data_IF_696525190368
#
_entry.id   IF_696525190368
#
_cell.length_a   1.000
_cell.length_b   1.000
_cell.length_c   1.000
_cell.angle_alpha   90.00
_cell.angle_beta   90.00
_cell.angle_gamma   90.00
#
_symmetry.space_group_name_H-M   'P 1'
#
loop_
_entity.id
_entity.type
_entity.pdbx_description
1 polymer ?
#
# COMPACT_ATOMS: atom_id res chain seq x y z
N UNK A 1 -1.15 15.71 -8.54
CA UNK A 1 -0.59 15.50 -7.02
C UNK A 1 -1.45 16.55 -5.69
N UNK A 2 -1.78 17.01 -6.11
CA UNK A 2 -2.34 18.61 -5.25
C UNK A 2 -3.72 18.29 -4.91
N UNK A 3 -4.66 17.64 -5.31
CA UNK A 3 -5.65 16.44 -4.78
C UNK A 3 -5.21 15.99 -3.63
N UNK A 4 -4.21 15.22 -3.42
CA UNK A 4 -3.83 14.21 -2.20
C UNK A 4 -3.03 14.65 -1.27
N UNK A 5 -2.58 16.81 -1.54
CA UNK A 5 -1.90 17.34 -0.48
C UNK A 5 -3.26 17.93 -0.26
N UNK A 6 -4.65 18.43 -0.67
CA UNK A 6 -5.45 19.33 -0.43
C UNK A 6 -6.32 18.29 0.53
N UNK A 7 -6.25 17.40 0.53
CA UNK A 7 -7.61 16.03 0.80
C UNK A 7 -7.05 15.48 2.76
N UNK A 8 -8.19 15.63 3.63
CA UNK A 8 -8.01 14.99 4.97
C UNK A 8 -7.18 13.87 4.66
N UNK A 9 -7.63 12.91 3.69
CA UNK A 9 -7.30 11.69 3.97
C UNK A 9 -7.04 10.73 2.67
N UNK A 10 -6.29 10.21 2.48
CA UNK A 10 -6.03 9.34 0.99
C UNK A 10 -6.49 7.89 1.26
N UNK A 11 -7.04 7.38 0.86
CA UNK A 11 -7.67 5.93 0.91
C UNK A 11 -7.05 5.19 -0.97
N UNK A 12 -6.39 4.01 -0.65
CA UNK A 12 -5.61 3.50 -1.68
C UNK A 12 -6.20 2.16 -1.61
N UNK A 13 -6.02 1.31 -3.28
CA UNK A 13 -6.62 0.35 -3.20
C UNK A 13 -5.33 -0.52 -3.17
N UNK A 14 -4.93 -1.03 -4.33
CA UNK A 14 -3.45 -1.79 -4.57
C UNK A 14 -2.68 -1.09 -6.03
N UNK A 15 -1.66 -1.32 -6.43
CA UNK A 15 -0.65 -1.04 -7.15
C UNK A 15 -0.10 -2.26 -7.85
N UNK A 16 0.24 -2.20 -9.06
CA UNK A 16 1.21 -3.23 -9.47
C UNK A 16 0.63 -4.68 -10.48
N UNK A 17 1.27 -5.34 -11.07
CA UNK A 17 1.25 -6.58 -11.95
C UNK A 17 2.13 -6.55 -13.10
N UNK A 18 1.52 -7.86 -13.38
CA UNK A 18 2.65 -8.96 -14.38
C UNK A 18 3.01 -7.46 -15.52
N UNK A 19 1.64 -7.01 -15.92
CA UNK A 19 1.76 -6.48 -17.31
C UNK A 19 2.94 -4.69 -17.20
N UNK A 20 3.31 -5.02 -15.76
CA UNK A 20 4.56 -3.55 -15.77
C UNK A 20 6.25 -4.44 -15.79
N UNK A 21 5.86 -5.50 -15.08
CA UNK A 21 7.25 -6.65 -15.17
C UNK A 21 8.45 -5.98 -15.74
N UNK A 22 8.37 -6.06 -17.09
CA UNK A 22 9.64 -5.99 -17.97
C UNK A 22 9.27 -4.60 -18.68
N UNK A 23 8.99 -3.66 -17.43
CA UNK A 23 9.33 -2.35 -17.77
C UNK A 23 10.41 -2.01 -16.72
N UNK A 24 11.08 -0.60 -17.07
CA UNK A 24 12.02 -0.55 -16.48
C UNK A 24 11.67 -0.13 -15.17
N UNK A 25 12.70 -0.32 -14.15
CA UNK A 25 12.28 0.48 -12.66
C UNK A 25 11.69 1.64 -12.59
N UNK A 26 12.02 2.64 -13.25
CA UNK A 26 11.78 3.89 -13.36
C UNK A 26 10.46 4.40 -13.60
N UNK A 27 9.45 3.43 -14.41
CA UNK A 27 8.14 3.88 -14.99
C UNK A 27 6.95 2.55 -14.50
N UNK A 28 7.76 1.95 -13.50
CA UNK A 28 7.07 0.74 -12.71
C UNK A 28 6.12 1.61 -11.91
N UNK A 29 4.59 1.29 -11.65
CA UNK A 29 3.94 1.65 -10.91
C UNK A 29 4.18 2.16 -9.36
N UNK A 30 4.72 0.99 -8.73
CA UNK A 30 5.58 1.20 -7.38
C UNK A 30 6.32 2.19 -6.96
N UNK A 31 7.01 2.83 -7.82
CA UNK A 31 7.58 4.14 -7.62
C UNK A 31 6.74 5.19 -7.60
N UNK A 32 5.07 4.93 -8.33
CA UNK A 32 4.16 6.45 -7.69
C UNK A 32 3.50 6.12 -6.19
N UNK A 33 3.57 5.19 -5.79
CA UNK A 33 3.29 4.33 -4.18
C UNK A 33 4.13 5.54 -3.16
N UNK A 34 5.90 5.09 -4.22
CA UNK A 34 6.82 5.45 -2.86
C UNK A 34 7.07 7.16 -2.96
N UNK A 35 6.53 7.57 -4.20
CA UNK A 35 6.92 8.90 -4.63
C UNK A 35 5.72 9.64 -3.49
N UNK A 36 4.21 9.12 -3.54
CA UNK A 36 3.53 9.62 -2.85
C UNK A 36 3.47 9.70 -1.68
N UNK A 37 4.07 8.69 -0.68
CA UNK A 37 4.76 8.66 0.46
C UNK A 37 5.48 9.32 0.96
N UNK A 38 6.38 9.75 0.20
CA UNK A 38 7.71 11.01 0.02
C UNK A 38 7.14 11.88 -0.04
N UNK A 39 6.20 12.18 -0.80
CA UNK A 39 5.74 14.25 -0.91
C UNK A 39 4.08 14.76 -0.02
N UNK A 40 3.92 13.45 1.02
CA UNK A 40 2.78 13.35 1.75
C UNK A 40 3.50 13.33 3.51
N UNK A 41 4.80 13.23 3.21
CA UNK A 41 5.66 12.81 4.65
C UNK A 41 5.62 11.86 5.33
N UNK A 42 4.75 10.46 4.97
CA UNK A 42 4.20 9.66 5.34
C UNK A 42 5.26 8.68 6.06
N UNK A 43 5.81 9.00 7.34
CA UNK A 43 6.92 8.45 7.83
C UNK A 43 6.52 6.61 9.05
N UNK A 44 4.87 7.25 9.30
CA UNK A 44 3.97 6.43 10.68
C UNK A 44 3.00 5.19 9.72
N UNK A 45 4.27 3.67 9.47
CA UNK A 45 2.94 2.53 8.61
C UNK A 45 2.53 2.36 9.87
N UNK A 46 1.40 2.21 9.96
CA UNK A 46 0.95 1.25 11.11
C UNK A 46 0.04 0.15 10.18
N UNK A 47 0.40 -1.41 11.09
CA UNK A 47 0.12 -2.79 10.47
C UNK A 47 -0.40 -3.19 11.67
N UNK A 48 -1.92 -3.15 12.29
CA UNK A 48 -2.20 -3.89 13.07
C UNK A 48 -2.74 -5.40 12.80
N UNK A 49 -1.78 -6.28 13.31
CA UNK A 49 -1.97 -7.59 13.24
C UNK A 49 -2.75 -8.55 14.42
N UNK A 50 -4.49 -8.21 14.43
CA UNK A 50 -5.20 -8.52 15.07
C UNK A 50 -5.53 -10.42 14.65
N UNK A 51 -5.79 -11.19 15.56
CA UNK A 51 -6.01 -12.99 15.03
C UNK A 51 -7.48 -12.96 15.52
N UNK A 52 -8.69 -13.04 14.69
CA UNK A 52 -9.87 -13.08 14.58
C UNK A 52 -10.28 -14.41 15.30
N UNK A 53 -10.70 -14.99 16.35
CA UNK A 53 -11.08 -16.29 17.18
C UNK A 53 -11.76 -17.24 16.32
N UNK A 54 -12.36 -16.38 15.22
CA UNK A 54 -13.06 -17.40 14.33
C UNK A 54 -12.29 -17.91 13.01
N UNK A 55 -10.98 -17.59 12.87
CA UNK A 55 -9.90 -17.56 11.92
C UNK A 55 -9.04 -18.44 12.51
N UNK A 56 -9.24 -19.39 13.94
CA UNK A 56 -8.14 -20.17 14.28
C UNK A 56 -8.94 -21.26 14.55
N UNK A 57 -8.97 -22.19 13.11
CA UNK A 57 -9.42 -23.12 13.59
C UNK A 57 -8.76 -24.82 12.93
N UNK A 58 -7.17 -24.41 12.64
CA UNK A 58 -6.13 -25.27 12.37
C UNK A 58 -5.43 -25.89 13.69
N UNK A 59 -5.57 -25.41 15.09
CA UNK A 59 -4.68 -26.33 15.96
C UNK A 59 -5.08 -27.17 16.95
N UNK A 60 -6.28 -27.58 16.23
CA UNK A 60 -7.15 -28.60 17.45
C UNK A 60 -7.62 -29.81 16.88
N UNK A 61 -7.18 -30.63 15.74
CA UNK A 61 -7.23 -31.68 15.20
C UNK A 61 -6.22 -32.53 14.96
#
# INVERSE_FOLDING_TARGET
>A
MDAAKISDAVLLGAVGGPKWEPLDFSVRPERGLLKLRSELELYANLRPAAIYGDRVKCFNT
#
